data_IF_127367003654
#
_entry.id   IF_127367003654
#
_cell.length_a   1.000
_cell.length_b   1.000
_cell.length_c   1.000
_cell.angle_alpha   90.00
_cell.angle_beta   90.00
_cell.angle_gamma   90.00
#
_symmetry.space_group_name_H-M   'P 1'
#
loop_
_entity.id
_entity.type
_entity.pdbx_description
1 polymer ?
#
# COMPACT_ATOMS: atom_id res chain seq x y z
N UNK A 1 -25.96 -71.21 33.41
CA UNK A 1 -24.66 -70.24 32.46
C UNK A 1 -24.23 -70.79 31.39
N UNK A 2 -23.85 -71.66 30.94
CA UNK A 2 -23.39 -72.04 29.59
C UNK A 2 -24.31 -72.06 28.17
N UNK A 3 -25.51 -72.38 28.97
CA UNK A 3 -26.37 -72.28 27.52
C UNK A 3 -26.79 -71.18 27.15
N UNK A 4 -26.58 -69.46 28.14
CA UNK A 4 -27.24 -67.93 27.72
C UNK A 4 -25.71 -67.91 26.92
N UNK A 5 -24.54 -68.21 27.29
CA UNK A 5 -23.56 -67.74 26.53
C UNK A 5 -23.39 -67.91 25.55
N UNK A 6 -23.87 -69.34 24.89
CA UNK A 6 -23.93 -70.33 23.89
C UNK A 6 -25.05 -69.46 22.77
N UNK A 7 -26.26 -69.24 23.52
CA UNK A 7 -27.44 -68.50 22.82
C UNK A 7 -26.98 -66.57 22.44
N UNK A 8 -25.66 -66.49 23.46
CA UNK A 8 -25.98 -65.04 23.18
C UNK A 8 -24.91 -64.81 21.90
N UNK A 9 -23.21 -65.62 21.71
CA UNK A 9 -22.91 -65.73 21.09
C UNK A 9 -23.26 -66.40 19.26
N UNK A 10 -24.63 -67.51 19.40
CA UNK A 10 -24.78 -67.45 17.98
C UNK A 10 -26.04 -66.36 17.72
N UNK A 11 -26.86 -65.73 18.47
CA UNK A 11 -27.34 -64.37 17.89
C UNK A 11 -26.41 -63.14 17.71
N UNK A 12 -25.15 -62.95 18.24
CA UNK A 12 -24.48 -62.02 17.56
C UNK A 12 -23.30 -62.71 16.41
N UNK A 13 -23.35 -63.91 16.17
CA UNK A 13 -22.69 -64.22 15.21
C UNK A 13 -23.77 -64.38 14.10
N UNK A 14 -25.11 -64.22 14.26
CA UNK A 14 -25.91 -64.04 12.77
C UNK A 14 -26.42 -62.89 12.67
N UNK A 15 -26.06 -62.15 13.44
CA UNK A 15 -26.14 -60.41 13.69
C UNK A 15 -25.30 -60.00 12.71
N UNK A 16 -24.14 -60.41 12.64
CA UNK A 16 -22.56 -60.46 12.10
C UNK A 16 -22.51 -60.54 11.06
N UNK A 17 -22.93 -61.65 10.48
CA UNK A 17 -23.38 -62.50 9.35
C UNK A 17 -23.81 -61.81 8.22
N UNK A 18 -25.24 -61.04 8.63
CA UNK A 18 -26.60 -60.57 8.08
C UNK A 18 -26.31 -58.51 7.76
N UNK A 19 -25.74 -58.44 8.98
CA UNK A 19 -26.03 -56.58 9.34
C UNK A 19 -24.21 -56.45 9.11
N UNK A 20 -23.25 -57.05 9.67
CA UNK A 20 -21.78 -56.67 9.16
C UNK A 20 -21.32 -56.31 7.72
N UNK A 21 -21.50 -57.19 6.83
CA UNK A 21 -21.82 -56.79 5.12
C UNK A 21 -22.08 -55.40 4.79
N UNK A 22 -23.84 -55.09 5.57
CA UNK A 22 -24.29 -53.67 5.47
C UNK A 22 -24.02 -52.96 5.81
N UNK A 23 -23.71 -52.88 7.43
CA UNK A 23 -22.17 -51.60 7.93
C UNK A 23 -21.46 -51.32 7.57
N UNK A 24 -20.47 -52.38 7.22
CA UNK A 24 -19.57 -52.09 6.01
C UNK A 24 -19.57 -51.29 5.13
N UNK A 25 -20.42 -51.58 4.36
CA UNK A 25 -20.94 -51.06 2.73
C UNK A 25 -21.43 -49.62 3.30
N UNK A 26 -22.29 -49.75 4.53
CA UNK A 26 -22.82 -47.89 4.47
C UNK A 26 -22.08 -47.03 5.20
N UNK A 27 -20.95 -47.83 6.33
CA UNK A 27 -19.91 -46.96 6.19
C UNK A 27 -18.73 -46.78 5.15
N UNK A 28 -18.66 -47.18 4.09
CA UNK A 28 -18.10 -46.68 2.95
C UNK A 28 -18.45 -45.95 2.28
N UNK A 29 -19.83 -45.93 2.02
CA UNK A 29 -20.46 -45.08 1.43
C UNK A 29 -20.76 -43.52 2.26
N UNK A 30 -20.90 -43.65 3.39
CA UNK A 30 -21.10 -42.51 4.44
C UNK A 30 -20.01 -41.79 4.39
N UNK A 31 -18.13 -42.39 4.02
CA UNK A 31 -16.97 -42.04 3.93
C UNK A 31 -16.74 -41.55 2.35
N UNK A 32 -17.35 -42.13 1.47
CA UNK A 32 -16.97 -41.29 0.02
C UNK A 32 -17.97 -40.46 -0.05
N UNK A 33 -19.20 -40.28 0.69
CA UNK A 33 -20.09 -39.20 0.77
C UNK A 33 -19.02 -37.87 1.50
N UNK A 34 -19.20 -38.47 2.65
CA UNK A 34 -18.24 -36.87 3.44
C UNK A 34 -17.06 -36.65 2.80
N UNK A 35 -16.28 -37.57 1.87
CA UNK A 35 -15.26 -37.01 1.44
C UNK A 35 -15.16 -36.48 -0.18
N UNK A 36 -16.54 -36.00 -0.31
CA UNK A 36 -17.20 -35.74 -1.57
C UNK A 36 -17.47 -34.74 -1.22
N UNK A 37 -18.33 -34.57 -0.06
CA UNK A 37 -18.96 -32.83 0.28
C UNK A 37 -17.58 -32.71 0.93
N UNK A 38 -16.97 -32.93 1.51
CA UNK A 38 -15.47 -31.97 2.09
C UNK A 38 -14.78 -31.61 1.14
N UNK A 39 -14.71 -32.19 -0.31
CA UNK A 39 -14.34 -31.91 -1.61
C UNK A 39 -14.86 -30.42 -2.72
N UNK A 40 -16.39 -30.77 -2.16
CA UNK A 40 -17.09 -29.92 -2.90
C UNK A 40 -16.60 -28.36 -1.83
N UNK A 41 -17.38 -28.81 -0.84
CA UNK A 41 -16.85 -27.23 -0.14
C UNK A 41 -15.26 -26.47 -0.28
N UNK A 42 -14.86 -27.41 -0.06
CA UNK A 42 -12.88 -26.80 -0.15
C UNK A 42 -12.78 -26.27 -1.81
N UNK A 43 -13.38 -26.96 -2.73
CA UNK A 43 -13.84 -26.43 -3.96
C UNK A 43 -14.29 -24.39 -4.10
N UNK A 44 -15.92 -24.78 -3.44
CA UNK A 44 -16.18 -23.56 -3.35
C UNK A 44 -15.16 -22.21 -2.68
N UNK A 45 -14.84 -22.74 -1.36
CA UNK A 45 -14.14 -22.23 -0.46
C UNK A 45 -13.03 -21.36 -1.07
N UNK A 46 -12.38 -22.07 -2.28
CA UNK A 46 -11.23 -21.73 -3.10
C UNK A 46 -11.90 -20.53 -3.72
N UNK A 47 -12.73 -20.85 -4.65
CA UNK A 47 -13.33 -20.19 -5.71
C UNK A 47 -13.87 -18.68 -4.92
N UNK A 48 -14.63 -18.77 -3.88
CA UNK A 48 -15.34 -18.04 -3.00
C UNK A 48 -13.55 -16.83 -2.71
N UNK A 49 -12.99 -17.24 -1.84
CA UNK A 49 -11.50 -16.93 -1.45
C UNK A 49 -10.72 -16.03 -2.78
N UNK A 50 -10.92 -16.64 -3.46
CA UNK A 50 -10.01 -15.94 -4.69
C UNK A 50 -10.97 -15.16 -5.69
N UNK A 51 -12.15 -14.85 -5.79
CA UNK A 51 -12.89 -13.53 -5.60
C UNK A 51 -13.32 -12.59 -4.87
N UNK A 52 -13.11 -12.87 -3.49
CA UNK A 52 -13.50 -12.00 -2.64
C UNK A 52 -12.51 -11.33 -2.34
N UNK A 53 -10.94 -11.90 -2.07
CA UNK A 53 -10.15 -11.72 -1.78
C UNK A 53 -9.46 -10.18 -2.10
N UNK A 54 -9.50 -10.26 -3.14
CA UNK A 54 -9.10 -8.66 -4.09
C UNK A 54 -9.54 -7.66 -3.27
N UNK A 55 -11.19 -7.99 -3.46
CA UNK A 55 -12.27 -6.88 -2.83
C UNK A 55 -11.87 -6.40 -1.38
N UNK A 56 -11.82 -7.32 -0.47
CA UNK A 56 -11.47 -7.70 1.33
C UNK A 56 -9.93 -7.02 0.99
N UNK A 57 -8.91 -6.77 -0.05
CA UNK A 57 -7.66 -6.52 0.02
C UNK A 57 -8.28 -4.32 0.02
N UNK A 58 -8.49 -4.66 -0.93
CA UNK A 58 -8.87 -3.10 -1.46
C UNK A 58 -9.70 -2.53 -0.29
N UNK A 59 -11.08 -2.71 0.53
CA UNK A 59 -11.47 -2.76 1.73
C UNK A 59 -10.10 -2.03 2.83
N UNK A 60 -9.53 -2.83 2.94
CA UNK A 60 -8.39 -3.01 4.35
C UNK A 60 -7.02 -1.91 3.67
N UNK A 61 -7.40 -1.20 2.53
CA UNK A 61 -6.25 -0.55 2.19
C UNK A 61 -6.96 0.94 2.24
N UNK A 62 -8.41 1.19 1.92
CA UNK A 62 -9.10 1.90 2.38
C UNK A 62 -9.47 2.98 3.18
N UNK A 63 -9.32 1.43 4.28
CA UNK A 63 -9.28 1.89 5.94
C UNK A 63 -7.97 2.20 6.29
N UNK A 64 -6.67 1.69 6.22
CA UNK A 64 -5.02 2.17 6.71
C UNK A 64 -5.28 3.47 6.00
N UNK A 65 -5.26 3.93 4.54
CA UNK A 65 -5.19 5.08 4.44
C UNK A 65 -5.68 6.38 4.99
N UNK A 66 -7.16 5.93 5.55
CA UNK A 66 -7.78 6.80 6.27
C UNK A 66 -7.65 6.82 7.76
N UNK A 67 -7.29 6.10 8.09
CA UNK A 67 -6.30 5.87 9.15
C UNK A 67 -5.16 6.78 9.38
N UNK A 68 -4.05 6.63 8.88
CA UNK A 68 -3.06 7.14 8.15
C UNK A 68 -2.86 8.84 7.71
N UNK A 69 -4.23 9.04 6.99
CA UNK A 69 -4.36 10.67 7.14
C UNK A 69 -5.27 11.11 8.19
N UNK A 70 -5.96 10.62 8.76
CA UNK A 70 -6.02 11.22 10.08
C UNK A 70 -4.52 11.73 11.19
N UNK A 71 -4.40 10.90 11.28
CA UNK A 71 -3.19 10.69 12.36
C UNK A 71 -1.94 11.42 11.71
N UNK A 72 -1.72 11.69 10.51
CA UNK A 72 -1.04 12.94 9.95
C UNK A 72 -1.48 13.97 9.95
N UNK A 73 -2.99 14.59 9.47
CA UNK A 73 -3.28 15.95 9.66
C UNK A 73 -3.22 16.29 10.85
N UNK A 74 -3.61 14.94 11.86
CA UNK A 74 -3.47 15.48 13.51
C UNK A 74 -1.82 16.14 14.17
N UNK A 75 -1.02 15.36 13.72
CA UNK A 75 0.63 15.53 13.55
C UNK A 75 0.46 17.20 12.75
N UNK A 76 0.34 17.36 12.22
CA UNK A 76 0.23 18.37 10.96
C UNK A 76 -0.49 19.50 12.44
N UNK A 77 -1.70 19.70 12.46
CA UNK A 77 -2.67 20.39 13.82
C UNK A 77 -1.55 20.99 15.12
N UNK A 78 -0.84 19.72 14.96
CA UNK A 78 0.02 19.79 16.33
C UNK A 78 1.41 20.32 16.11
N UNK A 79 2.35 19.99 15.16
CA UNK A 79 3.33 20.19 15.59
C UNK A 79 3.66 20.68 14.18
N UNK A 80 2.97 21.09 12.84
CA UNK A 80 2.98 21.68 12.34
C UNK A 80 4.29 20.74 10.96
N UNK A 81 4.30 20.00 10.25
CA UNK A 81 4.58 19.31 8.94
C UNK A 81 5.04 20.32 8.45
N UNK A 82 6.74 20.20 8.44
CA UNK A 82 7.38 21.86 7.01
C UNK A 82 7.78 20.83 6.07
N UNK A 83 8.19 19.73 6.17
CA UNK A 83 8.68 18.68 4.90
C UNK A 83 8.72 17.09 5.05
N UNK A 84 8.62 16.89 3.84
CA UNK A 84 8.70 14.75 4.49
C UNK A 84 10.53 15.32 3.73
N UNK A 85 11.41 14.55 4.15
CA UNK A 85 12.99 14.24 4.12
C UNK A 85 12.87 13.14 2.47
N UNK A 86 13.87 13.47 2.05
CA UNK A 86 13.95 12.07 1.12
C UNK A 86 14.31 10.58 0.89
N UNK A 87 14.15 10.16 -0.18
CA UNK A 87 14.30 8.77 -0.11
C UNK A 87 13.44 7.54 0.43
N UNK A 88 13.54 7.81 1.71
CA UNK A 88 12.82 7.09 2.49
C UNK A 88 11.17 7.38 3.39
N UNK A 89 10.45 7.65 2.51
CA UNK A 89 8.92 7.85 3.02
C UNK A 89 7.94 6.96 3.01
N UNK A 90 8.94 6.20 3.75
CA UNK A 90 8.41 5.30 4.53
C UNK A 90 6.91 5.91 6.33
N UNK A 91 6.27 5.06 6.40
CA UNK A 91 5.83 5.45 7.34
C UNK A 91 5.99 4.67 8.58
N UNK A 92 6.97 4.69 8.96
CA UNK A 92 7.65 3.99 10.26
C UNK A 92 7.86 4.55 11.74
N UNK A 93 7.12 5.62 11.94
CA UNK A 93 7.16 6.41 13.03
C UNK A 93 5.74 6.69 13.82
N UNK A 94 5.42 6.31 13.70
CA UNK A 94 3.55 6.30 14.33
C UNK A 94 3.81 5.78 15.68
N UNK A 95 4.79 4.98 16.01
CA UNK A 95 4.79 3.95 17.30
C UNK A 95 5.56 4.70 18.20
N UNK A 96 6.27 6.17 18.07
CA UNK A 96 7.25 6.72 18.85
C UNK A 96 6.20 7.58 19.38
N UNK A 97 7.54 7.51 20.79
CA UNK A 97 6.43 8.02 22.23
C UNK A 97 7.39 9.49 22.46
N UNK A 98 8.34 9.38 22.06
CA UNK A 98 9.02 11.06 22.40
C UNK A 98 10.45 10.68 21.06
N UNK A 99 11.10 12.10 20.80
CA UNK A 99 12.24 11.95 19.87
C UNK A 99 12.91 12.91 20.07
N UNK A 100 13.86 13.51 20.01
CA UNK A 100 14.57 14.40 20.23
C UNK A 100 15.27 15.43 18.63
N UNK A 101 15.27 16.31 18.73
CA UNK A 101 15.25 16.90 17.25
C UNK A 101 14.10 17.52 16.37
N UNK A 102 14.14 18.31 15.17
CA UNK A 102 12.60 18.83 14.51
C UNK A 102 12.59 17.09 13.71
N UNK A 103 13.25 15.97 13.38
CA UNK A 103 13.17 14.99 12.25
C UNK A 103 12.41 13.83 13.01
N UNK A 104 11.34 13.23 12.79
CA UNK A 104 11.04 11.63 12.74
C UNK A 104 10.33 11.10 11.47
N UNK A 105 11.74 10.03 11.43
CA UNK A 105 10.83 9.11 10.19
C UNK A 105 10.95 10.13 9.05
N UNK A 106 10.71 9.98 7.76
CA UNK A 106 10.40 11.10 7.12
C UNK A 106 9.81 12.24 7.37
N UNK A 107 9.08 12.67 8.53
CA UNK A 107 8.67 14.20 8.77
C UNK A 107 9.68 15.16 9.28
N UNK A 108 9.56 16.35 8.68
CA UNK A 108 10.60 17.26 9.50
C UNK A 108 9.21 18.49 10.08
N UNK A 109 9.56 18.82 11.44
CA UNK A 109 8.42 19.35 12.18
C UNK A 109 8.56 20.77 12.84
N UNK A 110 7.66 21.80 12.88
CA UNK A 110 8.13 22.97 13.19
C UNK A 110 8.17 22.92 15.27
N UNK A 111 7.06 22.59 15.48
CA UNK A 111 7.02 22.15 16.99
C UNK A 111 7.28 20.61 17.41
N UNK A 112 8.44 20.16 17.46
CA UNK A 112 8.73 18.89 17.93
C UNK A 112 8.15 17.94 19.03
N UNK A 113 8.26 19.26 20.23
CA UNK A 113 7.90 19.12 21.23
C UNK A 113 6.29 19.50 21.47
N UNK A 114 5.45 19.46 20.54
CA UNK A 114 4.28 19.34 20.79
C UNK A 114 3.35 17.94 20.63
N UNK A 115 4.82 17.09 20.01
CA UNK A 115 4.43 15.79 19.80
C UNK A 115 3.43 14.42 20.85
N UNK A 116 2.69 14.14 20.74
CA UNK A 116 1.66 13.87 21.40
C UNK A 116 1.78 11.71 20.84
N UNK A 117 2.21 11.38 20.38
CA UNK A 117 2.89 10.02 20.34
C UNK A 117 2.86 9.39 21.37
N UNK A 118 2.83 7.77 21.40
CA UNK A 118 2.43 6.81 20.12
C UNK A 118 1.32 7.41 19.72
N UNK A 119 0.75 7.33 18.03
CA UNK A 119 -0.55 7.28 17.64
C UNK A 119 -1.16 6.23 17.19
N UNK A 120 -0.01 5.14 17.05
CA UNK A 120 -0.32 3.40 17.50
C UNK A 120 0.34 2.93 17.80
N UNK A 121 -0.17 1.70 18.38
CA UNK A 121 0.32 0.17 19.06
C UNK A 121 1.58 -0.18 17.85
N UNK A 122 1.02 -0.02 16.48
CA UNK A 122 1.90 -0.62 15.56
C UNK A 122 1.99 0.17 14.45
N UNK A 123 3.04 0.29 13.60
CA UNK A 123 2.87 1.26 12.38
C UNK A 123 1.95 0.31 11.42
N UNK A 124 1.42 0.89 10.82
CA UNK A 124 0.59 -0.12 9.54
C UNK A 124 1.47 -0.33 8.44
N UNK A 125 0.96 -1.62 8.33
CA UNK A 125 2.34 -2.27 7.21
C UNK A 125 0.74 -3.52 6.36
N UNK A 126 1.05 -3.41 5.34
CA UNK A 126 0.52 -4.60 4.23
C UNK A 126 1.30 -5.31 3.20
N UNK A 127 1.18 -6.70 3.58
CA UNK A 127 2.27 -7.64 3.32
C UNK A 127 3.45 -7.74 4.16
N UNK A 128 3.28 -7.13 5.16
CA UNK A 128 4.78 -6.54 5.88
C UNK A 128 5.83 -5.64 5.17
N UNK A 129 5.43 -4.58 4.50
CA UNK A 129 5.87 -3.90 3.64
C UNK A 129 4.71 -2.40 4.29
N UNK A 130 5.63 -0.87 5.07
CA UNK A 130 4.70 -0.06 5.39
C UNK A 130 4.37 0.98 4.38
N UNK A 131 3.32 1.49 4.61
CA UNK A 131 2.86 2.53 4.06
C UNK A 131 3.62 3.55 3.13
N UNK A 132 3.67 4.45 2.11
CA UNK A 132 4.90 5.37 1.80
C UNK A 132 3.76 6.44 1.81
N UNK A 133 4.56 7.92 2.06
CA UNK A 133 3.79 9.11 1.40
C UNK A 133 4.53 9.57 0.50
N UNK A 134 3.73 9.39 -0.90
CA UNK A 134 4.65 10.01 -1.78
C UNK A 134 5.05 10.91 -2.30
N UNK A 135 5.61 11.61 -2.80
CA UNK A 135 6.23 12.87 -3.66
C UNK A 135 5.67 13.00 -5.07
N UNK A 136 4.81 13.53 -6.18
CA UNK A 136 4.56 13.67 -7.58
C UNK A 136 4.22 14.68 -7.72
N UNK A 137 3.77 14.72 -9.21
CA UNK A 137 3.87 15.97 -9.50
C UNK A 137 2.29 16.91 -9.43
N UNK A 138 1.67 16.14 -8.32
CA UNK A 138 0.19 16.23 -8.25
C UNK A 138 0.01 16.38 -6.63
N UNK A 139 1.17 16.63 -5.97
CA UNK A 139 1.16 16.87 -4.08
C UNK A 139 1.66 15.55 -3.92
N UNK A 140 1.54 15.42 -2.62
CA UNK A 140 1.85 14.31 -1.74
C UNK A 140 0.55 13.12 -1.95
N UNK A 141 0.64 12.25 -1.55
CA UNK A 141 0.04 11.35 -1.28
C UNK A 141 0.30 10.11 -0.76
N UNK A 142 -0.74 9.36 -0.03
CA UNK A 142 -0.49 8.24 0.65
C UNK A 142 -0.74 6.94 -0.09
N UNK A 143 0.47 5.95 -0.16
CA UNK A 143 -0.08 4.55 -0.93
C UNK A 143 0.30 3.58 -0.57
N UNK A 144 0.14 2.35 -0.98
CA UNK A 144 0.73 0.97 -0.38
C UNK A 144 2.51 1.35 -0.69
N UNK A 145 3.26 0.61 -0.28
CA UNK A 145 4.41 0.94 -0.28
C UNK A 145 5.19 -0.46 -1.43
N UNK A 146 6.36 0.27 -1.87
CA UNK A 146 7.21 -1.04 -2.89
C UNK A 146 6.93 -2.48 -2.62
N UNK A 147 7.07 -2.91 -3.27
CA UNK A 147 6.41 -4.13 -3.56
C UNK A 147 5.25 -5.20 -2.94
N UNK A 148 4.51 -3.93 -2.41
CA UNK A 148 3.17 -4.96 -2.34
C UNK A 148 2.22 -5.10 -3.80
N UNK A 149 1.36 -6.13 -3.61
CA UNK A 149 0.87 -6.91 -4.47
C UNK A 149 -0.93 -6.28 -4.17
N UNK A 150 -1.43 -5.31 -5.56
CA UNK A 150 -2.62 -4.70 -5.34
C UNK A 150 -3.52 -5.67 -5.88
N UNK A 151 -5.16 -4.98 -5.16
CA UNK A 151 -6.23 -6.07 -5.43
C UNK A 151 -6.48 -6.30 -7.18
N UNK A 152 -5.64 -5.60 -8.29
CA UNK A 152 -5.67 -5.92 -9.23
C UNK A 152 -4.41 -6.72 -10.31
N UNK A 153 -4.03 -7.26 -8.91
CA UNK A 153 -3.15 -8.15 -9.63
C UNK A 153 -1.30 -7.50 -9.77
N UNK A 154 -1.79 -6.35 -9.90
CA UNK A 154 -0.12 -5.38 -10.44
C UNK A 154 0.76 -5.03 -8.81
N UNK A 155 2.14 -4.82 -8.97
CA UNK A 155 2.76 -4.81 -8.00
C UNK A 155 3.79 -3.54 -7.87
N UNK A 156 3.45 -2.76 -6.84
CA UNK A 156 3.85 -1.57 -6.58
C UNK A 156 5.58 -1.27 -6.63
N UNK A 157 5.85 -0.30 -7.88
CA UNK A 157 7.38 -0.45 -7.82
C UNK A 157 8.24 -1.84 -9.14
N UNK A 158 7.28 -2.82 -9.35
CA UNK A 158 7.61 -3.32 -10.54
C UNK A 158 6.97 -3.26 -11.66
N UNK A 159 5.70 -3.41 -11.63
CA UNK A 159 4.62 -3.70 -12.74
C UNK A 159 4.49 -1.44 -12.84
N UNK A 160 4.38 -0.60 -12.05
CA UNK A 160 4.53 0.51 -12.34
C UNK A 160 5.20 1.15 -11.39
N UNK A 161 5.77 2.51 -11.82
CA UNK A 161 6.56 3.03 -10.66
C UNK A 161 6.05 4.42 -10.62
N UNK A 162 6.07 4.68 -9.14
CA UNK A 162 5.35 6.67 -8.97
C UNK A 162 6.85 6.71 -8.83
N UNK A 163 7.34 8.02 -9.41
CA UNK A 163 8.02 8.80 -9.04
C UNK A 163 7.90 10.55 -8.80
N UNK A 164 8.69 11.31 -8.65
CA UNK A 164 8.25 12.64 -8.78
C UNK A 164 7.35 13.25 -9.79
N UNK A 165 7.36 12.86 -10.86
CA UNK A 165 6.78 13.40 -12.12
C UNK A 165 5.72 12.63 -12.97
N UNK A 166 5.56 11.21 -11.83
CA UNK A 166 4.32 10.54 -12.14
C UNK A 166 2.85 11.18 -11.74
N UNK A 167 2.03 11.12 -12.63
CA UNK A 167 0.86 11.49 -12.64
C UNK A 167 -0.04 10.63 -11.78
N UNK A 168 -0.20 11.14 -10.38
CA UNK A 168 -0.86 10.39 -9.39
C UNK A 168 -2.49 10.32 -10.11
N UNK A 169 -2.82 11.10 -10.66
CA UNK A 169 -4.13 11.53 -11.09
C UNK A 169 -4.86 10.75 -11.77
N UNK A 170 -3.90 10.14 -12.57
CA UNK A 170 -3.59 9.38 -13.96
C UNK A 170 -3.42 7.84 -13.47
N UNK A 171 -3.29 7.27 -12.38
CA UNK A 171 -2.77 6.04 -11.46
C UNK A 171 -4.32 5.96 -11.02
N UNK A 172 -5.23 7.03 -10.56
CA UNK A 172 -6.12 6.75 -9.67
C UNK A 172 -7.71 7.17 -10.38
N UNK A 173 -7.13 7.34 -11.88
CA UNK A 173 -8.53 6.93 -12.43
C UNK A 173 -9.05 5.66 -12.78
N UNK A 174 -10.53 5.68 -13.16
CA UNK A 174 -10.86 3.69 -13.00
C UNK A 174 -10.15 2.81 -13.94
N UNK A 175 -9.01 3.47 -15.04
CA UNK A 175 -8.47 2.49 -15.23
C UNK A 175 -7.04 2.13 -14.51
N UNK A 176 -6.99 2.86 -14.26
CA UNK A 176 -5.00 3.61 -13.30
C UNK A 176 -5.00 2.34 -12.36
N UNK A 177 -4.06 1.81 -12.42
CA UNK A 177 -2.82 1.08 -11.26
C UNK A 177 -3.60 0.69 -9.78
N UNK A 178 -3.75 2.01 -9.08
CA UNK A 178 -3.98 2.45 -8.43
C UNK A 178 -5.46 2.36 -7.84
N UNK A 179 -6.40 1.64 -8.88
CA UNK A 179 -7.79 2.10 -8.56
C UNK A 179 -8.13 0.50 -8.94
N UNK A 180 -9.36 0.08 -7.64
CA UNK A 180 -9.86 -1.03 -8.08
C UNK A 180 -11.79 -1.07 -7.51
N UNK A 181 -12.42 -1.41 -8.93
CA UNK A 181 -13.81 -0.71 -8.89
C UNK A 181 -14.30 0.09 -8.05
N UNK A 182 -13.51 1.54 -8.68
CA UNK A 182 -13.73 2.65 -8.08
C UNK A 182 -13.08 3.08 -6.83
N UNK A 183 -12.56 1.69 -6.25
CA UNK A 183 -11.80 2.43 -4.86
C UNK A 183 -10.76 2.19 -5.13
N UNK A 184 -9.85 4.03 -5.09
CA UNK A 184 -9.02 4.72 -4.90
C UNK A 184 -7.61 4.67 -3.68
N UNK A 185 -6.97 3.52 -4.35
CA UNK A 185 -5.47 2.69 -3.33
C UNK A 185 -4.82 3.76 -3.14
N UNK A 186 -4.67 5.08 -3.08
CA UNK A 186 -4.04 5.92 -2.17
C UNK A 186 -4.96 7.11 -2.42
N UNK A 187 -4.73 7.79 -1.03
CA UNK A 187 -5.22 9.60 -0.87
C UNK A 187 -4.21 10.37 -0.80
N UNK A 188 -4.75 11.21 -1.39
CA UNK A 188 -3.73 12.71 -1.45
C UNK A 188 -3.58 13.77 0.23
N UNK A 189 -2.53 14.25 0.33
CA UNK A 189 -2.55 14.95 1.90
C UNK A 189 -2.75 16.47 1.36
N UNK A 190 -4.30 16.63 1.87
CA UNK A 190 -4.39 17.64 1.63
C UNK A 190 -4.37 19.29 2.68
N UNK A 191 -3.38 19.15 3.71
CA UNK A 191 -3.17 20.01 4.34
C UNK A 191 -2.04 20.54 3.85
N UNK A 192 -1.68 21.87 4.81
CA UNK A 192 -0.51 22.29 3.66
C UNK A 192 0.56 22.38 4.27
N UNK A 193 1.73 21.89 3.68
CA UNK A 193 3.06 21.61 3.73
C UNK A 193 3.97 22.64 3.65
N UNK A 194 4.54 22.95 4.69
CA UNK A 194 5.28 24.10 4.88
C UNK A 194 6.41 24.67 3.53
N UNK A 195 6.07 25.91 3.17
CA UNK A 195 6.80 26.84 1.99
C UNK A 195 6.85 25.87 0.87
N UNK A 196 5.96 25.08 -0.12
CA UNK A 196 6.50 24.42 -1.11
C UNK A 196 6.01 24.91 -2.10
N UNK A 197 5.69 26.38 -2.29
CA UNK A 197 5.68 27.49 -3.77
C UNK A 197 7.45 27.95 -3.95
N UNK A 198 8.40 27.75 -2.78
CA UNK A 198 9.79 28.40 -2.82
C UNK A 198 10.06 26.97 -3.85
N UNK A 199 10.13 25.87 -4.30
CA UNK A 199 10.73 25.12 -5.35
C UNK A 199 10.24 25.43 -6.64
N UNK A 200 8.60 25.17 -7.27
CA UNK A 200 8.50 25.46 -8.40
C UNK A 200 8.69 26.94 -8.79
N UNK A 201 8.46 27.86 -7.71
CA UNK A 201 8.94 29.34 -8.22
C UNK A 201 10.70 29.79 -8.27
N UNK A 202 11.53 28.84 -8.04
CA UNK A 202 13.09 28.42 -8.29
C UNK A 202 13.00 28.19 -9.78
N UNK A 203 12.70 27.25 -10.44
CA UNK A 203 12.76 27.02 -11.98
C UNK A 203 12.64 28.76 -12.54
N UNK A 204 11.14 29.22 -12.32
CA UNK A 204 10.88 29.97 -13.41
C UNK A 204 11.80 31.61 -12.66
N UNK A 205 12.07 31.36 -11.34
CA UNK A 205 13.63 32.39 -11.04
C UNK A 205 14.90 32.49 -12.08
N UNK A 206 15.23 31.25 -12.02
CA UNK A 206 16.34 30.51 -12.84
C UNK A 206 16.58 30.88 -14.19
N UNK A 207 15.15 30.49 -15.02
CA UNK A 207 14.93 31.12 -16.34
C UNK A 207 14.36 32.22 -16.67
N UNK A 208 14.59 32.95 -15.56
CA UNK A 208 14.17 34.41 -16.44
C UNK A 208 15.48 34.98 -15.75
N UNK A 209 16.32 34.72 -15.03
CA UNK A 209 17.87 34.89 -14.47
C UNK A 209 18.59 34.79 -16.60
N UNK A 210 18.45 33.64 -16.81
CA UNK A 210 19.21 33.27 -17.98
C UNK A 210 18.81 34.02 -19.01
N UNK A 211 17.07 34.07 -19.11
CA UNK A 211 16.47 34.92 -20.04
C UNK A 211 17.23 36.62 -20.44
N UNK A 212 17.39 37.10 -19.07
CA UNK A 212 17.58 38.76 -19.07
C UNK A 212 19.35 37.93 -19.28
N UNK A 213 19.93 37.32 -19.14
CA UNK A 213 21.74 37.45 -19.27
C UNK A 213 21.55 37.11 -20.35
N UNK A 214 21.25 36.70 -21.06
CA UNK A 214 21.01 35.77 -22.61
C UNK A 214 20.35 37.55 -23.37
N UNK A 215 19.38 38.03 -23.05
CA UNK A 215 19.15 39.78 -23.30
C UNK A 215 20.08 40.51 -23.36
N UNK A 216 20.84 40.00 -21.69
CA UNK A 216 21.67 41.30 -21.65
C UNK A 216 23.60 41.00 -22.51
N UNK A 217 23.41 39.80 -22.48
CA UNK A 217 24.48 39.46 -23.70
C UNK A 217 24.19 39.47 -25.07
N UNK A 218 23.40 39.45 -25.91
CA UNK A 218 22.48 39.88 -27.02
C UNK A 218 22.26 41.72 -27.21
N UNK A 219 22.26 42.03 -25.77
CA UNK A 219 22.07 43.46 -26.13
C UNK A 219 23.85 44.49 -25.99
N UNK A 220 24.69 43.60 -25.80
CA UNK A 220 25.87 44.48 -25.55
C UNK A 220 27.01 43.47 -27.22
N UNK A 221 26.85 44.41 -27.98
CA UNK A 221 27.65 44.09 -29.23
C UNK A 221 29.01 44.45 -29.09
N UNK A 222 29.50 44.58 -27.92
CA UNK A 222 30.83 45.16 -28.10
C UNK A 222 32.10 43.46 -26.89
N UNK A 223 32.24 42.92 -27.94
CA UNK A 223 33.44 41.96 -27.95
C UNK A 223 33.20 41.02 -28.58
N UNK A 224 32.56 40.91 -30.22
CA UNK A 224 33.16 40.52 -31.35
C UNK A 224 34.62 41.00 -31.78
N UNK A 225 35.84 40.04 -30.94
CA UNK A 225 36.67 40.32 -31.32
C UNK A 225 37.08 40.71 -33.17
N UNK A 226 37.77 41.67 -33.53
CA UNK A 226 38.15 41.87 -34.83
C UNK A 226 39.55 41.29 -34.94
N UNK A 227 39.49 39.79 -34.76
CA UNK A 227 39.86 39.30 -35.75
C UNK A 227 39.58 39.18 -37.38
N UNK A 228 40.94 39.99 -37.81
CA UNK A 228 40.52 40.39 -39.54
C UNK A 228 41.50 41.29 -39.80
N UNK A 229 42.61 41.18 -39.82
CA UNK A 229 43.61 41.18 -41.44
C UNK A 229 44.27 42.58 -41.07
N UNK A 230 45.95 42.64 -40.67
CA UNK A 230 46.42 43.61 -41.40
C UNK A 230 47.15 43.02 -42.61
N UNK A 231 47.08 44.13 -43.46
CA UNK A 231 47.80 44.40 -44.99
C UNK A 231 48.80 45.26 -44.82
N UNK A 232 50.35 44.61 -44.59
CA UNK A 232 51.20 45.36 -44.58
C UNK A 232 52.46 44.27 -45.13
#
# INVERSE_FOLDING_TARGET
MKKLDEFLNSIDEKVDKKFGPVSKKLRQYFVIFSATLIASLFVIFLVKTSKEGPAQLATIIQNDLEQIEKILTNIDTTCNILSFNYDSLRIDFFTVEKFVGSTIGCLNLAYPGKWEGPYMQRNPTLQGKFYEVIRSKDGFFIAPGLGVKLPNGQIVGKDFIITSNTSMTELLTDEGPLNYKGQKLARKIEFKIGDWDSVFTQTTTVDKINTALKEFNDAMPFTKLETGTQHA
#
